data_IF_266662526369
#
_entry.id   IF_266662526369
#
_cell.length_a   1.000
_cell.length_b   1.000
_cell.length_c   1.000
_cell.angle_alpha   90.00
_cell.angle_beta   90.00
_cell.angle_gamma   90.00
#
_symmetry.space_group_name_H-M   'P 1'
#
loop_
_entity.id
_entity.type
_entity.pdbx_description
1 polymer ?
#
# COMPACT_ATOMS: atom_id res chain seq x y z
N UNK A 1 5.24 2.01 -14.00
CA UNK A 1 4.14 1.24 -14.11
C UNK A 1 3.24 2.20 -14.96
N UNK A 2 3.18 3.75 -15.38
CA UNK A 2 2.37 4.63 -15.99
C UNK A 2 3.09 4.33 -17.36
N UNK A 3 4.08 4.63 -17.64
CA UNK A 3 5.03 4.38 -18.86
C UNK A 3 4.76 2.80 -19.34
N UNK A 4 4.91 1.84 -18.62
CA UNK A 4 4.93 0.95 -19.32
C UNK A 4 3.63 0.24 -19.87
N UNK A 5 2.61 0.57 -19.21
CA UNK A 5 1.02 0.87 -20.12
C UNK A 5 0.78 1.55 -21.39
N UNK A 6 1.32 2.67 -21.47
CA UNK A 6 1.36 3.50 -22.70
C UNK A 6 2.19 2.97 -23.51
N UNK A 7 3.50 2.14 -23.67
CA UNK A 7 4.34 1.95 -24.23
C UNK A 7 3.69 0.34 -25.26
N UNK A 8 3.02 -0.34 -24.01
CA UNK A 8 2.38 -1.67 -24.27
C UNK A 8 0.84 -1.00 -25.20
N UNK A 9 0.25 -0.12 -24.58
CA UNK A 9 -0.88 0.10 -25.71
C UNK A 9 -0.65 0.94 -26.36
N UNK A 10 0.19 1.88 -27.03
CA UNK A 10 0.55 2.69 -27.88
C UNK A 10 -0.49 4.14 -27.63
N UNK A 11 -0.86 3.99 -26.70
CA UNK A 11 -1.79 5.59 -25.93
C UNK A 11 -0.58 6.57 -25.34
N UNK A 12 -1.11 7.93 -25.52
CA UNK A 12 -0.26 9.20 -25.34
C UNK A 12 -0.45 9.15 -23.76
N UNK A 13 -1.40 8.97 -23.55
CA UNK A 13 -1.95 9.18 -21.77
C UNK A 13 -3.66 8.45 -21.65
N UNK A 14 -3.59 8.24 -20.08
CA UNK A 14 -4.45 7.23 -19.55
C UNK A 14 -5.22 7.99 -18.33
N UNK A 15 -6.54 7.03 -18.01
CA UNK A 15 -6.87 7.73 -16.99
C UNK A 15 -6.76 6.27 -15.99
N UNK A 16 -6.16 7.23 -14.71
CA UNK A 16 -5.95 6.79 -13.23
C UNK A 16 -7.17 6.53 -12.84
N UNK A 17 -7.31 5.86 -11.90
CA UNK A 17 -8.22 5.49 -10.97
C UNK A 17 -7.73 4.69 -9.68
N UNK A 18 -7.71 5.62 -8.37
CA UNK A 18 -6.79 4.94 -7.46
C UNK A 18 -7.75 4.91 -5.77
N UNK A 19 -8.23 4.02 -4.99
CA UNK A 19 -8.85 4.23 -3.52
C UNK A 19 -7.41 3.98 -2.86
N UNK A 20 -7.66 4.93 -1.66
CA UNK A 20 -6.91 4.45 -0.40
C UNK A 20 -5.14 5.07 -0.84
N UNK A 21 -4.44 4.54 -0.61
CA UNK A 21 -2.96 4.47 -0.39
C UNK A 21 -2.59 4.44 -2.35
N UNK A 22 -3.06 4.36 -2.91
CA UNK A 22 -3.55 3.74 -4.83
C UNK A 22 -3.55 5.41 -5.56
N UNK A 23 -4.56 6.30 -4.52
CA UNK A 23 -4.31 7.97 -4.72
C UNK A 23 -3.43 8.64 -5.22
N UNK A 24 -2.35 8.05 -4.30
CA UNK A 24 -0.98 8.75 -3.60
C UNK A 24 -0.18 8.67 -4.74
N UNK A 25 -0.24 7.10 -5.54
CA UNK A 25 0.93 7.37 -6.74
C UNK A 25 1.35 8.23 -8.04
N UNK A 26 -0.26 8.69 -8.15
CA UNK A 26 -0.38 9.21 -9.14
C UNK A 26 -0.17 10.69 -8.73
N UNK A 27 -0.23 10.91 -8.04
CA UNK A 27 -0.40 12.40 -7.06
C UNK A 27 1.36 12.83 -7.00
N UNK A 28 1.91 11.97 -6.25
CA UNK A 28 3.38 11.97 -5.91
C UNK A 28 3.90 12.01 -7.47
N UNK A 29 4.04 11.06 -8.29
CA UNK A 29 4.36 10.87 -10.02
C UNK A 29 3.98 12.39 -10.21
N UNK A 30 2.91 13.07 -10.54
CA UNK A 30 2.70 14.26 -11.35
C UNK A 30 3.49 15.60 -10.58
N UNK A 31 3.33 15.60 -9.35
CA UNK A 31 3.84 16.88 -8.44
C UNK A 31 5.50 16.28 -8.49
N UNK A 32 6.01 15.57 -8.11
CA UNK A 32 7.80 15.41 -8.14
C UNK A 32 8.15 15.17 -9.38
N UNK A 33 7.61 14.92 -10.88
CA UNK A 33 7.69 14.44 -12.00
C UNK A 33 6.56 15.19 -13.28
N UNK A 34 6.96 16.80 -13.05
CA UNK A 34 6.05 17.35 -13.99
C UNK A 34 5.39 16.52 -15.57
N UNK A 35 6.91 15.79 -16.12
CA UNK A 35 6.62 15.13 -17.15
C UNK A 35 5.26 14.08 -17.68
N UNK A 36 5.01 13.75 -16.33
CA UNK A 36 3.68 12.50 -16.48
C UNK A 36 2.28 13.44 -16.03
N UNK A 37 2.37 14.68 -15.79
CA UNK A 37 1.04 15.38 -16.58
C UNK A 37 0.69 14.82 -17.25
N UNK A 38 1.09 15.30 -18.39
CA UNK A 38 0.09 14.58 -19.66
C UNK A 38 0.06 13.52 -20.39
N UNK A 39 0.75 12.66 -19.32
CA UNK A 39 0.37 11.05 -19.70
C UNK A 39 -1.01 11.16 -18.57
N UNK A 40 -1.65 11.25 -17.80
CA UNK A 40 -2.87 11.39 -17.04
C UNK A 40 -3.67 12.25 -17.30
N UNK A 41 -5.09 11.64 -18.26
CA UNK A 41 -5.96 12.94 -18.76
C UNK A 41 -6.95 12.90 -17.69
N UNK A 42 -7.15 11.75 -16.90
CA UNK A 42 -8.17 11.75 -15.52
C UNK A 42 -7.64 10.93 -14.36
N UNK A 43 -7.54 11.78 -13.17
CA UNK A 43 -7.09 11.30 -12.21
C UNK A 43 -8.43 10.77 -10.79
N UNK A 44 -9.16 9.67 -11.40
CA UNK A 44 -10.01 9.46 -10.13
C UNK A 44 -9.67 9.07 -9.06
N UNK A 45 -9.81 9.90 -7.67
CA UNK A 45 -8.95 9.56 -6.13
C UNK A 45 -10.48 9.17 -5.27
N UNK A 46 -10.63 7.99 -4.88
CA UNK A 46 -11.78 7.44 -3.96
C UNK A 46 -10.77 6.73 -2.67
N UNK A 47 -11.52 7.80 -1.75
CA UNK A 47 -10.71 8.11 -0.04
C UNK A 47 -9.37 8.59 -0.49
N UNK A 48 -8.73 9.95 -0.42
CA UNK A 48 -7.51 10.00 -0.85
C UNK A 48 -7.05 9.82 0.32
N UNK A 49 -5.69 9.83 0.70
CA UNK A 49 -5.03 10.35 2.16
C UNK A 49 -3.58 10.51 1.70
N UNK A 50 -3.85 12.16 0.82
CA UNK A 50 -2.05 12.75 0.68
C UNK A 50 -1.87 13.64 2.22
N UNK A 51 -2.65 13.69 2.91
CA UNK A 51 -2.42 14.50 4.46
C UNK A 51 -3.53 13.82 5.64
N UNK A 52 -2.33 12.95 6.39
CA UNK A 52 -3.42 12.47 7.55
C UNK A 52 -3.33 13.63 8.47
N UNK A 53 -2.84 14.63 8.51
CA UNK A 53 -2.65 15.29 9.79
C UNK A 53 -4.15 15.93 10.68
N UNK A 54 -5.28 15.93 10.20
CA UNK A 54 -6.29 15.89 10.75
C UNK A 54 -7.07 15.35 10.75
N UNK A 55 -7.20 13.78 10.75
CA UNK A 55 -7.65 12.87 10.96
C UNK A 55 -7.62 12.67 12.31
N UNK A 56 -9.34 12.45 12.34
CA UNK A 56 -9.64 12.35 13.91
C UNK A 56 -8.73 11.14 14.35
N UNK A 57 -8.93 10.26 14.07
CA UNK A 57 -8.24 8.86 14.19
C UNK A 57 -6.61 8.75 13.91
N UNK A 58 -6.52 9.72 13.33
CA UNK A 58 -4.66 10.23 13.45
C UNK A 58 -3.76 10.17 14.35
N UNK A 59 -4.37 10.27 14.95
CA UNK A 59 -3.83 10.14 16.49
C UNK A 59 -3.44 8.45 16.86
N UNK A 60 -4.40 7.90 16.82
CA UNK A 60 -4.49 6.19 16.74
C UNK A 60 -3.84 5.94 15.54
N UNK A 61 -3.93 6.23 14.43
CA UNK A 61 -2.90 5.85 13.45
C UNK A 61 -1.54 5.73 13.64
N UNK A 62 -0.82 7.20 14.23
CA UNK A 62 -0.06 7.53 14.43
C UNK A 62 0.43 6.93 15.74
N UNK A 63 -0.30 6.62 16.44
CA UNK A 63 0.23 5.34 17.90
C UNK A 63 0.86 4.31 17.34
N UNK A 64 -0.54 4.04 16.31
CA UNK A 64 -0.27 2.80 15.94
C UNK A 64 0.87 2.61 14.89
N UNK A 65 1.32 3.85 14.24
CA UNK A 65 2.47 4.10 13.06
C UNK A 65 3.86 3.35 13.64
N UNK A 66 3.56 4.27 15.07
CA UNK A 66 5.01 4.58 15.42
C UNK A 66 5.31 3.03 16.53
N UNK A 67 4.27 3.06 16.85
CA UNK A 67 4.53 1.39 17.53
C UNK A 67 4.78 0.09 16.29
N UNK A 68 4.37 0.20 14.94
CA UNK A 68 4.45 -0.39 14.32
C UNK A 68 5.55 -0.32 13.76
N UNK A 69 6.08 1.07 13.14
CA UNK A 69 7.65 1.01 13.04
C UNK A 69 8.62 1.10 14.38
N UNK A 70 8.31 0.84 15.62
CA UNK A 70 9.21 0.07 17.01
C UNK A 70 9.39 -1.22 16.69
N UNK A 71 8.35 -1.64 16.60
CA UNK A 71 8.93 -3.35 16.64
C UNK A 71 8.58 -3.78 15.02
N UNK A 72 8.54 -2.80 14.14
CA UNK A 72 8.91 -3.56 12.66
C UNK A 72 10.21 -3.24 12.35
N UNK A 73 10.32 -3.91 11.90
CA UNK A 73 12.27 -3.97 11.54
C UNK A 73 12.47 -3.60 10.27
N UNK A 74 11.71 -2.73 9.72
CA UNK A 74 11.89 -1.72 8.26
C UNK A 74 12.42 -0.63 8.61
N UNK A 75 14.06 -0.73 8.04
CA UNK A 75 14.90 0.04 8.06
C UNK A 75 14.74 0.82 7.11
N UNK A 76 13.63 1.01 6.06
CA UNK A 76 14.06 2.12 5.11
C UNK A 76 14.11 1.21 3.49
N UNK A 77 14.73 -0.05 3.54
CA UNK A 77 15.35 -0.61 2.94
C UNK A 77 14.05 -1.76 2.40
N UNK A 78 13.76 -1.71 0.99
CA UNK A 78 12.03 -2.37 0.94
C UNK A 78 12.58 -3.59 0.89
N UNK A 79 12.10 -4.11 1.76
CA UNK A 79 11.93 -5.80 1.77
C UNK A 79 10.61 -6.21 1.74
N UNK A 80 10.56 -6.77 1.04
CA UNK A 80 8.82 -7.54 0.84
C UNK A 80 8.65 -8.06 2.49
N UNK A 81 7.07 -8.53 2.36
CA UNK A 81 6.82 -8.59 3.49
C UNK A 81 7.11 -10.32 4.08
N UNK A 82 7.10 -10.44 2.76
CA UNK A 82 7.99 -12.21 2.92
C UNK A 82 9.38 -12.23 2.94
N UNK A 83 9.94 -11.10 3.33
CA UNK A 83 11.54 -11.99 2.72
C UNK A 83 12.22 -11.95 4.40
N UNK A 84 11.72 -11.52 5.72
CA UNK A 84 12.29 -11.72 7.10
C UNK A 84 11.73 -12.84 7.26
N UNK A 85 12.51 -14.12 7.61
CA UNK A 85 12.31 -15.00 7.23
C UNK A 85 13.51 -15.24 8.55
N UNK A 86 12.69 -15.65 10.21
CA UNK A 86 13.22 -16.09 10.81
C UNK A 86 12.26 -15.45 12.37
N UNK A 87 12.78 -13.89 12.27
CA UNK A 87 12.20 -13.03 13.55
C UNK A 87 10.69 -13.30 14.00
N UNK A 88 9.89 -13.01 13.24
CA UNK A 88 8.35 -12.79 12.80
C UNK A 88 7.50 -14.58 13.15
N UNK A 89 8.11 -15.50 13.06
CA UNK A 89 8.04 -17.23 13.09
C UNK A 89 6.60 -17.14 13.85
N UNK A 90 6.98 -16.89 15.23
CA UNK A 90 6.35 -17.51 16.08
C UNK A 90 4.85 -16.53 15.99
N UNK A 91 4.86 -15.34 15.61
CA UNK A 91 3.56 -14.42 15.85
C UNK A 91 2.50 -15.35 14.40
N UNK A 92 3.56 -14.91 13.26
CA UNK A 92 3.04 -15.63 11.67
C UNK A 92 2.18 -16.88 12.07
N UNK A 93 2.97 -17.92 12.82
CA UNK A 93 2.38 -19.13 13.43
C UNK A 93 1.12 -19.15 14.48
N UNK A 94 1.16 -17.98 15.15
CA UNK A 94 0.01 -17.72 15.76
C UNK A 94 -0.90 -17.15 14.98
N UNK A 95 -1.12 -16.24 14.33
CA UNK A 95 -2.39 -15.93 13.53
C UNK A 95 -2.60 -16.73 12.28
N UNK A 96 -1.54 -17.37 11.67
CA UNK A 96 -1.82 -18.43 10.47
C UNK A 96 -1.48 -19.34 10.17
N UNK A 97 -1.24 -20.37 11.47
CA UNK A 97 -1.77 -21.49 11.67
C UNK A 97 -3.04 -22.18 11.30
N UNK A 98 -2.88 -22.98 10.38
CA UNK A 98 -4.35 -23.48 9.77
C UNK A 98 -4.90 -24.07 11.37
N UNK A 99 -4.44 -24.58 12.03
CA UNK A 99 -5.36 -24.58 13.63
C UNK A 99 -5.70 -23.45 14.63
N UNK A 100 -4.87 -22.40 14.17
CA UNK A 100 -5.11 -21.36 15.43
C UNK A 100 -7.00 -20.85 14.53
N UNK A 101 -7.41 -20.03 15.95
CA UNK A 101 -8.46 -19.17 16.03
C UNK A 101 -8.89 -18.14 15.08
N UNK A 102 -7.53 -17.23 15.06
CA UNK A 102 -6.76 -16.27 14.53
C UNK A 102 -6.33 -16.37 12.91
N UNK A 103 -6.81 -17.85 12.51
CA UNK A 103 -6.13 -17.46 10.92
C UNK A 103 -7.03 -16.98 9.86
N UNK A 104 -9.00 -16.63 9.98
CA UNK A 104 -9.21 -15.80 9.88
C UNK A 104 -9.04 -14.52 9.49
N UNK A 105 -8.22 -13.92 10.45
CA UNK A 105 -7.53 -12.80 10.40
C UNK A 105 -5.99 -12.60 9.61
N UNK A 106 -5.47 -13.63 10.15
CA UNK A 106 -4.24 -13.75 9.10
C UNK A 106 -4.54 -14.36 7.65
N UNK A 107 -5.53 -14.66 6.98
CA UNK A 107 -5.93 -14.87 5.54
C UNK A 107 -6.43 -13.19 4.99
N UNK A 108 -6.96 -12.59 6.14
CA UNK A 108 -8.29 -11.38 5.62
C UNK A 108 -6.77 -10.55 5.50
N UNK A 109 -5.86 -10.46 6.40
CA UNK A 109 -4.55 -9.16 6.42
C UNK A 109 -4.19 -9.37 5.18
N UNK A 110 -3.45 -11.29 5.31
CA UNK A 110 -2.90 -11.22 4.22
C UNK A 110 -3.84 -10.84 2.51
N UNK A 111 -5.16 -10.88 2.19
CA UNK A 111 -5.94 -10.89 1.45
C UNK A 111 -6.01 -9.34 1.22
N UNK A 112 -5.98 -8.61 2.55
CA UNK A 112 -5.99 -6.89 2.49
C UNK A 112 -4.49 -6.73 1.93
N UNK A 113 -3.30 -7.22 1.97
CA UNK A 113 -2.44 -6.63 1.82
C UNK A 113 -1.42 -7.02 0.68
N UNK A 114 -2.28 -8.30 0.30
CA UNK A 114 -2.16 -8.60 -1.13
C UNK A 114 -3.40 -8.53 -2.51
N UNK A 115 -4.18 -8.06 -1.79
CA UNK A 115 -5.80 -7.58 -2.61
C UNK A 115 -6.16 -9.00 -2.59
N UNK A 116 -7.48 -8.87 -2.34
CA UNK A 116 -8.43 -9.74 -2.68
C UNK A 116 -8.82 -10.39 -3.87
N UNK A 117 -8.67 -11.56 -4.26
CA UNK A 117 -8.84 -11.56 -5.60
C UNK A 117 -7.86 -11.94 -6.72
N UNK A 118 -6.55 -12.19 -6.25
CA UNK A 118 -5.51 -12.89 -7.28
C UNK A 118 -5.86 -14.23 -7.86
#
# INVERSE_FOLDING_TARGET
MIDYILNLTGHKSLISIGHSMGTNNVLIATSLRPEYEPKVTLNVLLAPTPFLSNIVTGQYLDILYTTYKRYSPFDGHQQSLAAKGSEHKEYIDFFCNPTSVFKTLCYTGVGFASGWGS
#
